data_IF_017631563307
#
_entry.id   IF_017631563307
#
_cell.length_a   1.000
_cell.length_b   1.000
_cell.length_c   1.000
_cell.angle_alpha   90.00
_cell.angle_beta   90.00
_cell.angle_gamma   90.00
#
_symmetry.space_group_name_H-M   'P 1'
#
loop_
_entity.id
_entity.type
_entity.pdbx_description
1 polymer ?
#
# COMPACT_ATOMS: atom_id res chain seq x y z
N UNK A 1 30.77 -53.93 -33.84
CA UNK A 1 30.68 -52.17 -33.15
C UNK A 1 30.13 -52.29 -32.43
N UNK A 2 30.55 -51.77 -30.98
CA UNK A 2 29.86 -51.92 -29.96
C UNK A 2 29.73 -49.91 -30.02
N UNK A 3 28.19 -49.63 -30.33
CA UNK A 3 27.65 -48.27 -29.77
C UNK A 3 27.74 -47.83 -28.58
N UNK A 4 28.66 -47.08 -28.03
CA UNK A 4 28.64 -46.71 -26.79
C UNK A 4 27.44 -45.45 -26.65
N UNK A 5 26.71 -45.61 -26.04
CA UNK A 5 25.36 -44.51 -25.52
C UNK A 5 26.03 -43.88 -24.39
N UNK A 6 26.21 -42.87 -25.10
CA UNK A 6 26.46 -41.52 -23.79
C UNK A 6 25.27 -41.17 -23.23
N UNK A 7 24.60 -41.09 -21.92
CA UNK A 7 23.47 -40.77 -21.31
C UNK A 7 24.45 -39.16 -21.26
N UNK A 8 24.08 -38.22 -21.73
CA UNK A 8 24.28 -37.06 -21.23
C UNK A 8 23.03 -36.59 -19.99
N UNK A 9 23.43 -37.02 -18.65
CA UNK A 9 22.77 -36.45 -17.36
C UNK A 9 23.20 -34.49 -17.38
N UNK A 10 21.92 -34.27 -17.61
CA UNK A 10 21.93 -33.07 -17.97
C UNK A 10 21.40 -32.42 -16.47
N UNK A 11 22.17 -31.84 -15.59
CA UNK A 11 21.97 -31.64 -14.26
C UNK A 11 20.67 -30.19 -14.29
N UNK A 12 19.58 -30.48 -13.71
CA UNK A 12 18.70 -29.85 -13.93
C UNK A 12 18.57 -29.60 -12.12
N UNK A 13 19.03 -28.10 -12.80
CA UNK A 13 19.67 -26.82 -11.58
C UNK A 13 18.09 -26.18 -11.34
N UNK A 14 17.77 -26.78 -10.33
CA UNK A 14 16.27 -26.33 -9.43
C UNK A 14 16.98 -25.27 -8.44
N UNK A 15 16.77 -24.08 -9.37
CA UNK A 15 17.06 -22.85 -8.47
C UNK A 15 15.46 -22.69 -8.17
N UNK A 16 15.92 -23.32 -6.75
CA UNK A 16 14.89 -22.92 -5.23
C UNK A 16 14.59 -21.51 -5.26
N UNK A 17 14.03 -20.58 -5.79
CA UNK A 17 13.51 -19.28 -5.65
C UNK A 17 12.92 -19.13 -4.35
N UNK A 18 13.30 -19.30 -3.24
CA UNK A 18 12.96 -18.54 -1.92
C UNK A 18 11.79 -17.77 -2.20
N UNK A 19 11.00 -17.81 -1.56
CA UNK A 19 9.97 -16.63 -2.11
C UNK A 19 10.45 -15.30 -0.90
N UNK A 20 10.82 -14.14 -1.57
CA UNK A 20 11.60 -13.35 -1.19
C UNK A 20 10.51 -12.35 0.19
N UNK A 21 10.15 -13.15 1.59
CA UNK A 21 9.21 -12.32 2.05
C UNK A 21 9.61 -10.97 2.53
N UNK A 22 9.02 -9.94 1.43
CA UNK A 22 9.72 -8.11 1.49
C UNK A 22 8.44 -8.47 2.69
N UNK A 23 8.70 -7.52 3.79
CA UNK A 23 8.36 -6.92 4.85
C UNK A 23 6.86 -6.19 4.35
N UNK A 24 5.74 -5.90 4.64
CA UNK A 24 4.76 -4.97 4.17
C UNK A 24 5.01 -3.60 5.41
N UNK A 25 4.95 -2.71 3.66
CA UNK A 25 4.82 -1.02 4.58
C UNK A 25 3.72 -0.77 4.61
N UNK A 26 3.72 0.32 5.74
CA UNK A 26 2.62 1.24 5.50
C UNK A 26 2.70 2.89 5.41
N UNK A 27 2.11 3.83 4.63
CA UNK A 27 2.05 4.87 4.53
C UNK A 27 0.63 5.52 5.77
N UNK A 28 1.19 6.06 6.78
CA UNK A 28 0.94 6.53 8.26
C UNK A 28 0.30 7.55 7.91
N UNK A 29 -0.65 8.35 7.77
CA UNK A 29 -0.75 10.03 8.34
C UNK A 29 -1.79 10.49 8.82
N UNK A 30 -1.21 11.39 9.99
CA UNK A 30 -2.28 11.94 10.67
C UNK A 30 -3.18 12.82 10.16
N UNK A 31 -4.25 12.87 10.17
CA UNK A 31 -5.28 13.50 9.59
C UNK A 31 -6.13 14.49 10.60
N UNK A 32 -6.68 15.66 10.04
CA UNK A 32 -7.48 16.15 10.71
C UNK A 32 -8.43 16.26 9.73
N UNK A 33 -9.70 15.98 10.00
CA UNK A 33 -11.28 16.22 9.65
C UNK A 33 -12.01 17.68 9.15
N UNK A 34 -12.32 18.04 8.65
CA UNK A 34 -12.84 19.66 7.94
C UNK A 34 -14.06 19.77 8.92
N UNK A 35 -14.33 20.75 9.07
CA UNK A 35 -15.84 20.60 10.00
C UNK A 35 -16.75 20.08 9.48
N UNK A 36 -17.38 21.01 8.09
CA UNK A 36 -17.53 20.66 7.48
C UNK A 36 -18.26 19.22 6.43
N UNK A 37 -16.98 18.55 6.99
CA UNK A 37 -17.28 16.83 5.90
C UNK A 37 -17.67 15.51 7.74
N UNK A 38 -17.86 14.65 6.67
CA UNK A 38 -18.41 13.33 7.56
C UNK A 38 -17.97 12.15 7.06
N UNK A 39 -17.68 11.59 8.39
CA UNK A 39 -17.41 10.14 8.67
C UNK A 39 -17.51 9.25 7.20
N UNK A 40 -18.83 9.51 6.94
CA UNK A 40 -19.35 8.77 5.55
C UNK A 40 -18.33 9.46 4.05
N UNK A 41 -18.29 10.69 4.01
CA UNK A 41 -17.69 11.11 2.67
C UNK A 41 -16.00 10.73 2.79
N UNK A 42 -15.72 10.68 3.87
CA UNK A 42 -13.81 10.68 4.11
C UNK A 42 -13.74 8.72 3.40
N UNK A 43 -15.13 7.79 4.23
CA UNK A 43 -15.05 6.69 3.82
C UNK A 43 -15.20 6.57 2.55
N UNK A 44 -16.08 7.12 1.79
CA UNK A 44 -17.18 7.36 0.39
C UNK A 44 -15.49 7.28 -0.65
N UNK A 45 -14.65 8.60 -0.28
CA UNK A 45 -13.74 9.02 -1.33
C UNK A 45 -12.33 7.50 -0.90
N UNK A 46 -12.02 7.16 0.46
CA UNK A 46 -11.21 6.08 0.69
C UNK A 46 -11.88 4.84 -0.34
N UNK A 47 -12.98 4.94 -0.27
CA UNK A 47 -13.36 3.40 -1.29
C UNK A 47 -12.50 3.76 -2.76
N UNK A 48 -13.41 4.83 -3.06
CA UNK A 48 -12.68 5.51 -4.51
C UNK A 48 -11.40 5.09 -4.93
N UNK A 49 -10.74 5.69 -4.18
CA UNK A 49 -8.85 5.38 -3.76
C UNK A 49 -8.49 4.39 -3.66
N UNK A 50 -8.88 3.45 -3.04
CA UNK A 50 -8.61 1.74 -3.39
C UNK A 50 -8.78 1.11 -4.44
N UNK A 51 -10.48 1.62 -5.22
CA UNK A 51 -10.92 0.82 -6.29
C UNK A 51 -9.74 1.67 -7.84
N UNK A 52 -9.50 2.82 -7.49
CA UNK A 52 -8.58 3.55 -8.38
C UNK A 52 -6.81 2.93 -8.16
N UNK A 53 -6.79 2.99 -7.23
CA UNK A 53 -5.30 2.29 -6.40
C UNK A 53 -5.11 0.74 -6.73
N UNK A 54 -5.88 -0.44 -6.55
CA UNK A 54 -6.24 -1.37 -7.81
C UNK A 54 -6.03 -1.71 -9.19
N UNK A 55 -5.80 -0.86 -9.43
CA UNK A 55 -5.70 -0.77 -11.06
C UNK A 55 -5.01 -0.03 -11.95
N UNK A 56 -3.63 0.46 -10.53
CA UNK A 56 -2.46 0.91 -11.03
C UNK A 56 -1.16 0.26 -10.57
N UNK A 57 -0.41 0.04 -11.57
CA UNK A 57 1.24 -0.70 -11.21
C UNK A 57 1.85 -0.79 -9.55
N UNK A 58 1.54 -1.55 -8.82
CA UNK A 58 2.00 -1.32 -7.05
C UNK A 58 0.83 -1.33 -6.17
N UNK A 59 0.04 -0.97 -6.78
CA UNK A 59 -1.45 -0.54 -6.24
C UNK A 59 -2.20 -2.04 -5.67
N UNK A 60 -2.06 -2.76 -6.82
CA UNK A 60 -3.01 -3.80 -6.57
C UNK A 60 -3.46 -4.75 -5.93
N UNK A 61 -2.39 -4.69 -4.48
CA UNK A 61 -2.73 -5.55 -3.24
C UNK A 61 -2.75 -4.06 -1.89
N UNK A 62 -2.76 -2.65 -2.57
CA UNK A 62 -2.71 -2.10 -1.74
C UNK A 62 -4.49 -2.17 -0.60
N UNK A 63 -3.77 -1.82 0.55
CA UNK A 63 -5.32 -1.79 1.74
C UNK A 63 -5.58 -0.58 2.10
N UNK A 64 -6.52 0.26 2.01
CA UNK A 64 -6.46 0.99 3.03
C UNK A 64 -7.46 1.12 4.11
N UNK A 65 -7.16 1.59 5.54
CA UNK A 65 -7.98 1.70 6.84
C UNK A 65 -7.76 3.26 6.90
N UNK A 66 -8.89 3.25 7.84
CA UNK A 66 -8.92 4.63 8.47
C UNK A 66 -9.61 4.19 10.10
N UNK A 67 -8.24 4.42 10.72
CA UNK A 67 -8.33 4.61 12.58
C UNK A 67 -9.19 5.96 13.17
N UNK A 68 -10.34 5.80 13.35
CA UNK A 68 -10.56 6.67 14.52
C UNK A 68 -10.62 6.22 15.97
N UNK A 69 -10.11 7.33 16.64
CA UNK A 69 -10.03 7.44 18.54
C UNK A 69 -11.00 6.93 18.52
N UNK A 70 -11.43 5.60 19.27
CA UNK A 70 -12.55 5.37 20.31
C UNK A 70 -12.44 6.04 21.83
N UNK A 71 -10.62 6.20 22.21
CA UNK A 71 -10.82 6.32 23.25
C UNK A 71 -9.04 6.77 23.70
N UNK A 72 -9.10 8.12 23.42
CA UNK A 72 -7.43 8.74 23.52
C UNK A 72 -7.86 10.07 22.86
N UNK A 73 -6.37 10.97 23.72
CA UNK A 73 -6.15 11.87 23.51
C UNK A 73 -5.17 11.76 22.18
N UNK A 74 -5.47 12.06 20.68
CA UNK A 74 -4.41 12.09 19.45
C UNK A 74 -3.57 13.63 19.54
N UNK A 75 -3.47 14.27 20.22
CA UNK A 75 -3.35 15.78 19.98
C UNK A 75 -4.68 16.30 19.15
N UNK A 76 -3.97 17.25 18.32
CA UNK A 76 -4.94 17.89 16.67
C UNK A 76 -5.26 17.21 16.09
N UNK A 77 -5.14 15.74 16.63
CA UNK A 77 -5.68 14.65 15.22
C UNK A 77 -6.70 13.71 15.43
N UNK A 78 -7.82 13.80 14.55
CA UNK A 78 -8.75 13.54 14.54
C UNK A 78 -8.89 11.75 14.12
N UNK A 79 -8.13 11.68 13.03
CA UNK A 79 -8.32 10.47 12.92
C UNK A 79 -6.76 9.66 12.08
N UNK A 80 -6.28 8.37 11.74
CA UNK A 80 -5.31 8.29 10.94
C UNK A 80 -5.75 7.77 9.49
N UNK A 81 -5.24 8.15 8.29
CA UNK A 81 -5.19 7.54 7.15
C UNK A 81 -4.27 6.39 6.87
N UNK A 82 -4.53 4.88 6.85
CA UNK A 82 -3.28 4.36 6.71
C UNK A 82 -3.21 3.10 5.48
N UNK A 83 -2.14 3.44 4.76
CA UNK A 83 -2.30 2.70 3.37
C UNK A 83 -0.83 1.72 3.43
N UNK A 84 -1.64 0.55 3.02
CA UNK A 84 -0.70 -0.80 3.63
C UNK A 84 -0.43 -1.16 1.95
N UNK A 85 1.24 -1.53 1.82
CA UNK A 85 1.35 -2.15 0.64
C UNK A 85 2.24 -3.06 0.52
N UNK A 86 2.18 -4.37 -0.23
CA UNK A 86 3.01 -5.50 0.13
C UNK A 86 4.56 -5.46 0.49
N UNK A 87 4.94 -4.27 0.02
CA UNK A 87 6.42 -4.06 0.08
C UNK A 87 6.70 -2.51 -0.24
N UNK A 88 8.12 -2.40 -0.21
CA UNK A 88 8.24 -0.50 -0.88
C UNK A 88 9.19 -0.71 -1.93
N UNK A 89 9.59 -1.74 -2.28
CA UNK A 89 9.29 -1.90 -3.81
C UNK A 89 7.65 -1.81 -4.34
N UNK A 90 6.36 -1.92 -3.88
CA UNK A 90 5.74 -2.06 -4.79
C UNK A 90 5.00 -0.53 -4.64
N UNK A 91 4.90 -0.33 -3.27
CA UNK A 91 4.65 1.53 -2.76
C UNK A 91 6.02 2.11 -4.20
N UNK A 92 7.01 1.92 -4.15
CA UNK A 92 7.97 2.54 -4.98
C UNK A 92 7.03 2.85 -6.49
N UNK A 93 7.03 1.30 -6.75
CA UNK A 93 5.75 1.47 -8.11
C UNK A 93 5.03 2.15 -8.07
N UNK A 94 3.98 2.32 -7.44
CA UNK A 94 2.60 2.92 -6.83
C UNK A 94 2.94 4.10 -7.31
N UNK A 95 4.44 4.78 -6.35
CA UNK A 95 4.08 6.20 -6.27
C UNK A 95 4.82 7.36 -7.69
N UNK A 96 5.96 6.37 -8.32
CA UNK A 96 5.89 6.53 -9.78
C UNK A 96 5.08 6.55 -11.08
N UNK A 97 3.52 6.00 -10.57
CA UNK A 97 2.54 6.08 -11.29
C UNK A 97 1.30 7.11 -10.88
N UNK A 98 1.63 7.65 -9.92
CA UNK A 98 0.84 8.54 -8.81
C UNK A 98 0.20 10.08 -9.77
N UNK A 99 1.60 10.36 -10.33
CA UNK A 99 1.36 11.50 -11.32
C UNK A 99 0.19 11.57 -11.92
N UNK A 100 -0.44 12.11 -12.48
CA UNK A 100 -1.39 12.04 -14.00
C UNK A 100 -2.37 11.03 -13.69
N UNK A 101 -2.44 10.05 -12.49
CA UNK A 101 -3.31 8.96 -12.49
C UNK A 101 -4.52 9.91 -11.79
N UNK A 102 -5.78 8.89 -11.63
CA UNK A 102 -7.27 8.87 -10.83
C UNK A 102 -6.86 8.83 -9.45
N UNK A 103 -5.66 8.42 -9.16
CA UNK A 103 -5.57 8.55 -7.49
C UNK A 103 -5.31 9.85 -7.30
N UNK A 104 -4.59 10.46 -8.17
CA UNK A 104 -3.99 12.11 -7.32
C UNK A 104 -5.33 13.00 -7.89
N UNK A 105 -6.25 12.74 -8.60
CA UNK A 105 -7.18 13.67 -8.35
C UNK A 105 -8.16 12.78 -7.06
N UNK A 106 -8.55 12.19 -7.05
CA UNK A 106 -8.90 11.11 -5.54
C UNK A 106 -8.36 11.95 -4.23
N UNK A 107 -7.05 12.51 -4.35
CA UNK A 107 -6.37 12.93 -3.29
C UNK A 107 -6.72 14.15 -3.69
N UNK A 108 -7.16 14.90 -4.10
CA UNK A 108 -7.81 16.81 -4.34
C UNK A 108 -8.75 16.44 -3.79
N UNK A 109 -10.31 15.20 -4.26
CA UNK A 109 -11.27 15.31 -3.14
C UNK A 109 -10.79 14.97 -1.85
N UNK A 110 -10.20 14.12 -1.33
CA UNK A 110 -9.55 13.60 0.17
C UNK A 110 -8.98 15.08 0.81
N UNK A 111 -8.44 16.18 0.10
CA UNK A 111 -7.71 17.07 1.00
C UNK A 111 -8.69 18.36 1.05
N UNK A 112 -9.91 18.23 0.27
CA UNK A 112 -11.17 18.95 0.46
C UNK A 112 -12.08 18.45 1.82
N UNK A 113 -11.94 16.85 1.99
CA UNK A 113 -11.94 16.88 3.07
C UNK A 113 -11.62 16.32 4.30
N UNK A 114 -10.61 16.47 4.21
CA UNK A 114 -9.11 16.30 5.52
C UNK A 114 -7.69 17.07 5.15
N UNK A 115 -7.02 17.70 6.22
CA UNK A 115 -6.35 17.55 5.84
C UNK A 115 -5.08 16.08 6.47
N UNK A 116 -3.93 16.35 6.02
CA UNK A 116 -2.99 15.43 6.48
C UNK A 116 -1.45 15.99 6.20
N UNK A 117 -1.32 16.57 7.93
CA UNK A 117 -0.03 17.56 7.64
C UNK A 117 1.33 16.74 7.98
N UNK A 118 1.10 15.65 8.71
CA UNK A 118 1.93 14.63 9.19
C UNK A 118 1.81 12.84 7.96
N UNK A 119 2.72 13.01 7.76
CA UNK A 119 2.88 11.40 7.27
C UNK A 119 4.36 10.39 7.27
N UNK A 120 4.38 9.60 7.10
CA UNK A 120 5.46 8.39 7.49
C UNK A 120 5.13 7.28 6.99
N UNK A 121 6.24 6.99 6.08
CA UNK A 121 6.71 5.33 5.68
C UNK A 121 6.95 4.38 6.92
N UNK A 122 6.50 3.49 7.37
CA UNK A 122 6.39 2.39 8.25
C UNK A 122 6.58 0.87 7.65
N UNK A 123 7.97 0.45 8.18
CA UNK A 123 7.89 -1.13 8.10
C UNK A 123 7.75 -1.71 9.15
N UNK A 124 6.40 -2.63 8.67
CA UNK A 124 5.86 -3.24 9.70
C UNK A 124 6.53 -4.78 9.71
N UNK A 125 7.20 -5.16 11.28
CA UNK A 125 7.48 -6.88 11.28
C UNK A 125 6.82 -6.85 12.40
N UNK A 126 6.74 -8.42 11.83
CA UNK A 126 5.62 -8.64 13.18
C UNK A 126 6.88 -9.68 14.09
N UNK A 127 6.14 -9.25 15.61
CA UNK A 127 7.28 -10.41 16.34
C UNK A 127 6.36 -11.58 17.06
N UNK A 128 7.21 -12.61 16.91
CA UNK A 128 6.55 -14.08 17.33
C UNK A 128 7.58 -13.89 18.74
#
# INVERSE_FOLDING_TARGET
>A
MKKVMRLMLVPILMILTAPAYSDPVSMFLKCEQDDEASRLDLETVASKMLKAAKGMKGGEKMEIYINYPVVAHMGDTDFALILVFPSVTEWGVFMDGFEGSAMQKLNTEWDELAACPNSALMKTKKIK
#
